data_IF_543371290742
#
_entry.id   IF_543371290742
#
_cell.length_a   1.000
_cell.length_b   1.000
_cell.length_c   1.000
_cell.angle_alpha   90.00
_cell.angle_beta   90.00
_cell.angle_gamma   90.00
#
_symmetry.space_group_name_H-M   'P 1'
#
loop_
_entity.id
_entity.type
_entity.pdbx_description
1 polymer ?
#
# COMPACT_ATOMS: atom_id res chain seq x y z
N UNK A 1 22.32 24.22 -34.90
CA UNK A 1 22.69 25.36 -33.56
C UNK A 1 23.32 24.12 -32.70
N UNK A 2 24.24 24.07 -31.90
CA UNK A 2 24.53 23.67 -30.38
C UNK A 2 23.77 24.38 -29.18
N UNK A 3 22.99 23.37 -28.90
CA UNK A 3 23.17 23.85 -27.14
C UNK A 3 24.39 22.80 -26.06
N UNK A 4 24.57 23.70 -25.07
CA UNK A 4 25.12 23.03 -24.39
C UNK A 4 24.75 22.92 -23.51
N UNK A 5 24.40 21.71 -22.10
CA UNK A 5 23.65 21.74 -20.77
C UNK A 5 24.78 21.20 -19.89
N UNK A 6 24.50 22.29 -18.58
CA UNK A 6 26.07 21.88 -17.71
C UNK A 6 25.56 20.60 -16.87
N UNK A 7 26.74 20.55 -16.66
CA UNK A 7 26.88 18.64 -15.92
C UNK A 7 26.28 18.91 -14.46
N UNK A 8 25.47 18.14 -14.09
CA UNK A 8 24.95 18.08 -12.53
C UNK A 8 23.51 17.75 -12.27
N UNK A 9 22.62 16.48 -12.47
CA UNK A 9 21.52 16.72 -11.83
C UNK A 9 21.90 14.91 -11.71
N UNK A 10 21.88 14.55 -10.32
CA UNK A 10 22.03 13.20 -9.88
C UNK A 10 20.24 12.88 -10.06
N UNK A 11 20.31 11.53 -10.37
CA UNK A 11 19.59 9.95 -10.02
C UNK A 11 17.97 10.73 -9.90
N UNK A 12 16.99 10.79 -10.68
CA UNK A 12 15.60 9.73 -10.20
C UNK A 12 15.36 9.47 -11.23
N UNK A 13 15.06 8.32 -11.09
CA UNK A 13 13.91 7.25 -12.03
C UNK A 13 12.52 7.92 -12.03
N UNK A 14 11.65 7.85 -12.86
CA UNK A 14 11.65 7.83 -14.14
C UNK A 14 10.29 8.06 -14.62
N UNK A 15 10.47 9.17 -16.01
CA UNK A 15 8.96 9.06 -16.52
C UNK A 15 9.58 8.54 -17.95
N UNK A 16 8.23 7.94 -18.41
CA UNK A 16 8.83 7.28 -19.78
C UNK A 16 8.41 8.02 -21.20
N UNK A 17 8.96 8.13 -22.11
CA UNK A 17 9.14 9.13 -22.82
C UNK A 17 9.38 8.33 -24.62
N UNK A 18 7.98 7.62 -24.85
CA UNK A 18 8.21 7.39 -26.37
C UNK A 18 8.43 8.01 -27.28
N UNK A 19 9.86 7.20 -27.77
CA UNK A 19 9.93 7.81 -28.95
C UNK A 19 10.12 7.15 -30.19
N UNK A 20 9.42 7.09 -31.31
CA UNK A 20 9.29 6.63 -32.53
C UNK A 20 10.33 7.32 -33.55
N UNK A 21 10.81 6.44 -34.26
CA UNK A 21 12.14 6.32 -35.36
C UNK A 21 11.94 5.90 -36.19
N UNK A 22 11.96 6.50 -37.94
CA UNK A 22 12.09 5.89 -39.36
C UNK A 22 13.31 5.09 -39.14
N UNK A 23 13.34 4.21 -40.22
CA UNK A 23 14.26 3.25 -40.04
C UNK A 23 15.31 3.33 -40.74
N UNK A 24 15.73 4.41 -41.31
CA UNK A 24 16.91 4.93 -42.58
C UNK A 24 17.93 5.19 -41.32
N UNK A 25 19.14 5.13 -40.96
CA UNK A 25 20.31 5.65 -40.56
C UNK A 25 20.27 4.83 -38.81
N UNK A 26 20.58 4.11 -38.62
CA UNK A 26 21.16 3.32 -37.51
C UNK A 26 22.67 3.37 -38.07
N UNK A 27 23.46 3.87 -37.51
CA UNK A 27 25.31 4.02 -37.12
C UNK A 27 25.69 2.98 -36.12
N UNK A 28 26.57 2.91 -35.90
CA UNK A 28 27.67 2.00 -34.97
C UNK A 28 27.63 2.43 -33.65
N UNK A 29 27.54 3.67 -33.83
CA UNK A 29 27.46 4.76 -32.66
C UNK A 29 26.32 4.36 -31.57
N UNK A 30 25.01 4.25 -31.48
CA UNK A 30 24.24 3.37 -31.05
C UNK A 30 24.26 2.67 -30.27
N UNK A 31 24.71 1.15 -31.15
CA UNK A 31 25.14 -0.10 -30.35
C UNK A 31 26.15 -0.19 -28.82
N UNK A 32 26.52 1.22 -28.54
CA UNK A 32 27.25 1.11 -27.52
C UNK A 32 26.69 1.76 -26.23
N UNK A 33 25.30 2.83 -26.61
CA UNK A 33 24.96 2.76 -25.58
C UNK A 33 23.97 2.01 -25.19
N UNK A 34 23.65 0.34 -25.48
CA UNK A 34 22.41 -0.30 -25.22
C UNK A 34 23.66 -1.17 -24.24
N UNK A 35 24.85 -1.67 -24.42
CA UNK A 35 25.63 -2.66 -23.21
C UNK A 35 25.94 -1.67 -22.14
N UNK A 36 24.99 -2.29 -20.90
CA UNK A 36 24.77 -1.81 -19.56
C UNK A 36 23.72 -1.83 -18.78
N UNK A 37 22.57 -1.76 -19.43
CA UNK A 37 21.20 -1.61 -18.28
C UNK A 37 20.01 -2.37 -18.77
N UNK A 38 19.93 -3.38 -17.71
CA UNK A 38 18.91 -4.37 -17.43
C UNK A 38 17.41 -4.25 -17.45
N UNK A 39 17.10 -2.70 -17.89
CA UNK A 39 15.78 -2.59 -18.22
C UNK A 39 15.39 -1.32 -19.20
N UNK A 40 16.29 -1.84 -19.94
CA UNK A 40 15.76 -0.96 -21.66
C UNK A 40 15.11 -2.43 -22.87
N UNK A 41 13.95 -1.75 -22.75
CA UNK A 41 13.06 -2.80 -23.76
C UNK A 41 13.28 -2.23 -25.10
N UNK A 42 13.84 -2.50 -25.95
CA UNK A 42 13.77 -1.95 -27.48
C UNK A 42 12.38 -2.20 -28.28
N UNK A 43 11.16 -1.69 -28.71
CA UNK A 43 10.38 -2.05 -29.74
C UNK A 43 10.43 -1.78 -30.53
N UNK A 44 10.92 -3.06 -31.79
CA UNK A 44 10.92 -2.65 -33.23
C UNK A 44 9.94 -2.64 -33.91
N UNK A 45 8.91 -2.04 -34.41
CA UNK A 45 7.89 -2.45 -35.41
C UNK A 45 8.46 -2.54 -36.92
N UNK A 46 8.30 -3.73 -37.51
CA UNK A 46 7.80 -3.91 -38.32
C UNK A 46 7.12 -4.20 -39.85
N UNK A 47 6.78 -3.93 -40.78
CA UNK A 47 5.28 -3.29 -41.12
C UNK A 47 4.49 -4.57 -41.33
N UNK A 48 4.82 -5.72 -40.79
CA UNK A 48 4.06 -6.87 -40.85
C UNK A 48 4.30 -7.66 -39.70
N UNK A 49 2.88 -7.30 -38.75
CA UNK A 49 2.49 -7.98 -37.59
C UNK A 49 3.06 -7.31 -36.47
N UNK A 50 2.27 -7.29 -35.37
CA UNK A 50 3.05 -6.91 -33.68
C UNK A 50 3.89 -8.02 -33.80
N UNK A 51 5.11 -8.31 -33.21
CA UNK A 51 5.83 -9.27 -32.54
C UNK A 51 5.82 -8.70 -30.92
N UNK A 52 5.29 -9.72 -29.95
CA UNK A 52 5.41 -9.81 -28.96
C UNK A 52 6.37 -10.17 -28.43
N UNK A 53 7.80 -9.89 -27.58
CA UNK A 53 9.04 -10.97 -27.03
C UNK A 53 8.44 -11.82 -26.24
N UNK A 54 9.06 -12.93 -26.20
CA UNK A 54 8.50 -14.06 -25.62
C UNK A 54 10.26 -14.38 -24.78
N UNK A 55 9.99 -15.18 -23.49
CA UNK A 55 11.00 -15.44 -22.70
C UNK A 55 12.19 -16.19 -23.26
N UNK A 56 13.42 -16.27 -22.93
CA UNK A 56 14.87 -16.93 -22.85
C UNK A 56 15.09 -18.17 -23.80
N UNK A 57 13.51 -19.40 -23.74
CA UNK A 57 13.85 -20.15 -23.82
C UNK A 57 13.47 -20.22 -25.70
N UNK A 58 12.58 -19.18 -26.69
CA UNK A 58 12.27 -19.34 -27.65
C UNK A 58 13.41 -18.74 -28.38
N UNK A 59 14.71 -18.06 -27.78
CA UNK A 59 15.65 -17.23 -28.45
C UNK A 59 16.87 -18.57 -28.14
N UNK A 60 16.66 -19.81 -27.63
CA UNK A 60 17.30 -21.13 -27.86
C UNK A 60 16.97 -21.43 -29.19
N UNK A 61 15.26 -21.55 -29.79
CA UNK A 61 14.68 -21.89 -30.47
C UNK A 61 15.30 -21.65 -31.93
N UNK A 62 15.36 -20.08 -32.01
CA UNK A 62 15.23 -19.66 -32.97
C UNK A 62 17.38 -19.31 -33.60
N UNK A 63 18.22 -19.72 -32.03
CA UNK A 63 19.67 -20.09 -32.83
C UNK A 63 20.21 -20.90 -33.59
N UNK A 64 19.14 -22.16 -33.69
CA UNK A 64 19.77 -23.51 -33.99
C UNK A 64 18.90 -23.47 -35.55
N UNK A 65 18.28 -22.54 -36.18
CA UNK A 65 18.05 -22.81 -37.87
C UNK A 65 19.37 -22.28 -38.48
N UNK A 66 19.28 -22.55 -39.50
CA UNK A 66 20.33 -22.44 -40.84
C UNK A 66 20.27 -21.01 -40.99
N UNK A 67 20.86 -20.33 -41.57
CA UNK A 67 20.39 -18.58 -41.56
C UNK A 67 19.67 -18.97 -43.73
N UNK A 68 18.86 -18.48 -43.29
CA UNK A 68 17.70 -18.05 -44.66
C UNK A 68 16.48 -19.32 -44.57
N UNK A 69 16.36 -19.70 -43.72
CA UNK A 69 15.42 -20.72 -43.73
C UNK A 69 14.04 -19.96 -43.73
N UNK A 70 12.71 -20.76 -44.60
CA UNK A 70 11.35 -20.19 -44.27
C UNK A 70 10.69 -21.20 -44.04
N UNK A 71 11.39 -22.05 -43.57
CA UNK A 71 10.29 -23.12 -43.08
C UNK A 71 9.24 -22.37 -41.72
N UNK A 72 8.05 -22.96 -41.25
CA UNK A 72 7.71 -22.62 -40.32
C UNK A 72 8.01 -23.43 -39.03
N UNK A 73 8.16 -23.24 -37.84
CA UNK A 73 8.94 -23.60 -36.96
C UNK A 73 7.90 -24.93 -35.97
N UNK A 74 8.15 -25.83 -36.17
CA UNK A 74 7.54 -27.29 -35.48
C UNK A 74 6.91 -26.68 -33.57
N UNK A 75 5.29 -26.74 -33.60
CA UNK A 75 5.48 -26.32 -32.28
C UNK A 75 5.34 -27.50 -31.17
N UNK A 76 5.60 -28.65 -32.12
CA UNK A 76 4.97 -29.81 -31.01
C UNK A 76 7.02 -29.97 -30.14
N UNK A 77 7.70 -29.21 -30.49
CA UNK A 77 9.23 -29.37 -29.98
C UNK A 77 9.29 -28.15 -28.51
N UNK A 78 8.43 -27.51 -28.05
CA UNK A 78 8.42 -26.69 -27.13
C UNK A 78 7.95 -27.06 -25.63
N UNK A 79 8.83 -26.58 -24.65
CA UNK A 79 9.13 -27.53 -23.40
C UNK A 79 7.66 -27.47 -23.26
N UNK A 80 6.87 -27.80 -21.83
CA UNK A 80 5.63 -27.97 -21.59
C UNK A 80 4.94 -27.20 -20.92
N UNK A 81 5.96 -26.10 -20.37
CA UNK A 81 5.52 -25.09 -20.24
C UNK A 81 5.18 -24.35 -20.11
N UNK A 82 4.91 -24.42 -22.10
CA UNK A 82 3.76 -23.24 -22.47
C UNK A 82 2.41 -23.80 -22.74
N UNK A 83 2.41 -24.85 -21.86
CA UNK A 83 1.12 -25.37 -22.09
C UNK A 83 -0.29 -24.85 -20.44
N UNK A 84 0.23 -23.87 -20.09
CA UNK A 84 -0.90 -23.33 -19.76
C UNK A 84 -1.26 -21.92 -20.41
N UNK A 85 -2.30 -22.10 -21.44
CA UNK A 85 -3.33 -21.22 -21.98
C UNK A 85 -4.26 -22.04 -21.36
N UNK A 86 -5.27 -22.12 -20.23
CA UNK A 86 -6.38 -22.15 -19.99
C UNK A 86 -7.53 -21.66 -20.57
N UNK A 87 -8.35 -21.55 -21.45
CA UNK A 87 -9.44 -20.50 -22.32
C UNK A 87 -10.44 -19.98 -21.31
N UNK A 88 -10.45 -20.43 -19.81
CA UNK A 88 -11.07 -19.87 -18.76
C UNK A 88 -10.42 -18.93 -18.11
N UNK A 89 -8.96 -18.43 -18.41
CA UNK A 89 -7.99 -17.54 -17.48
C UNK A 89 -8.01 -16.06 -18.01
N UNK A 90 -9.32 -15.52 -19.38
CA UNK A 90 -9.32 -14.59 -19.64
C UNK A 90 -10.32 -13.49 -19.01
N UNK A 91 -11.18 -13.99 -18.57
CA UNK A 91 -12.05 -12.39 -17.90
C UNK A 91 -10.74 -12.46 -16.61
N UNK A 92 -10.20 -10.58 -17.08
CA UNK A 92 -9.82 -10.18 -16.07
C UNK A 92 -10.58 -9.56 -14.43
N UNK A 93 -9.74 -9.92 -13.77
CA UNK A 93 -10.68 -9.68 -12.31
C UNK A 93 -11.49 -8.97 -12.27
N UNK A 94 -12.47 -8.50 -12.00
CA UNK A 94 -13.33 -6.88 -11.52
C UNK A 94 -12.77 -6.11 -11.02
N UNK A 95 -11.80 -5.17 -11.28
CA UNK A 95 -11.31 -4.04 -9.99
C UNK A 95 -12.17 -4.44 -8.71
N UNK A 96 -11.58 -4.40 -7.42
CA UNK A 96 -12.70 -3.95 -6.07
C UNK A 96 -13.53 -2.62 -6.15
N UNK A 97 -14.40 -2.77 -5.76
CA UNK A 97 -15.06 -1.53 -5.43
C UNK A 97 -14.52 -0.48 -4.29
N UNK A 98 -14.36 0.39 -4.78
CA UNK A 98 -13.77 1.29 -4.20
C UNK A 98 -14.25 2.29 -3.58
N UNK A 99 -14.28 2.21 -1.93
CA UNK A 99 -15.24 3.17 -1.38
C UNK A 99 -15.48 4.64 -1.83
N UNK A 100 -15.77 5.06 -3.04
CA UNK A 100 -15.79 6.68 -3.60
C UNK A 100 -17.11 6.92 -2.98
N UNK A 101 -17.95 6.70 -2.47
CA UNK A 101 -19.50 7.06 -1.88
C UNK A 101 -18.75 8.31 -0.89
N UNK A 102 -19.39 9.45 -1.28
CA UNK A 102 -18.87 10.25 -0.81
C UNK A 102 -20.27 10.59 0.70
N UNK A 103 -20.76 9.87 0.86
CA UNK A 103 -21.31 10.07 1.94
C UNK A 103 -20.84 8.76 2.91
N UNK A 104 -20.11 8.30 2.87
CA UNK A 104 -19.68 7.09 3.45
C UNK A 104 -18.19 7.72 3.89
N UNK A 105 -17.52 8.32 2.67
CA UNK A 105 -15.63 8.58 3.24
C UNK A 105 -16.13 10.02 2.70
N UNK A 106 -15.18 10.38 3.94
CA UNK A 106 -14.32 11.81 4.11
C UNK A 106 -13.29 11.78 3.26
N UNK A 107 -13.01 12.34 2.21
CA UNK A 107 -11.94 13.14 1.29
C UNK A 107 -11.25 14.29 1.39
N UNK A 108 -10.12 14.54 2.32
CA UNK A 108 -9.60 15.97 2.60
C UNK A 108 -8.10 16.27 1.64
N UNK A 109 -8.01 17.22 1.02
CA UNK A 109 -6.88 17.58 -0.03
C UNK A 109 -6.01 18.79 0.81
N UNK A 110 -4.92 18.78 1.33
CA UNK A 110 -4.33 20.01 1.72
C UNK A 110 -2.96 20.19 0.78
N UNK A 111 -2.52 21.16 0.24
CA UNK A 111 -1.57 21.86 -0.07
C UNK A 111 -0.51 22.39 0.97
N UNK A 112 1.43 22.25 0.01
CA UNK A 112 2.09 22.78 1.16
C UNK A 112 2.14 24.24 1.31
N UNK A 113 2.15 24.93 2.07
CA UNK A 113 2.21 26.65 1.84
C UNK A 113 1.25 27.22 1.48
N UNK A 114 -0.29 26.55 1.44
CA UNK A 114 -1.48 27.33 1.34
C UNK A 114 -2.34 27.51 2.66
N UNK A 115 -3.16 27.92 2.95
CA UNK A 115 -4.02 28.48 3.93
C UNK A 115 -5.11 28.08 3.60
N UNK A 116 -5.58 26.92 2.81
CA UNK A 116 -6.37 26.41 2.29
C UNK A 116 -6.67 25.00 2.22
N UNK A 117 -8.11 24.14 1.94
CA UNK A 117 -7.88 22.63 2.30
C UNK A 117 -9.33 22.37 1.49
N UNK A 118 -9.16 20.83 0.78
CA UNK A 118 -10.40 20.50 -0.06
C UNK A 118 -10.88 19.48 0.67
N UNK A 119 -11.96 19.27 1.14
CA UNK A 119 -13.49 18.43 1.60
C UNK A 119 -14.04 18.23 0.90
N UNK A 120 -13.95 17.11 0.09
CA UNK A 120 -14.76 16.78 -0.47
C UNK A 120 -15.01 17.57 -1.89
N UNK A 121 -14.28 18.00 -2.59
CA UNK A 121 -14.15 19.06 -3.44
C UNK A 121 -14.64 20.55 -3.21
N UNK A 122 -14.68 20.54 -2.01
CA UNK A 122 -15.16 21.72 -1.26
C UNK A 122 -14.14 22.67 -0.57
N UNK A 123 -13.52 23.80 -0.98
CA UNK A 123 -12.63 25.07 -0.31
C UNK A 123 -12.92 25.06 1.21
N UNK A 124 -12.16 25.47 1.82
CA UNK A 124 -12.05 25.63 3.14
C UNK A 124 -11.11 26.14 3.50
N UNK A 125 -10.68 27.58 4.47
CA UNK A 125 -10.27 28.46 4.81
C UNK A 125 -9.15 27.84 5.85
N UNK A 126 -8.09 28.32 5.94
CA UNK A 126 -6.83 27.50 7.38
C UNK A 126 -6.45 28.94 7.84
N UNK A 127 -6.16 28.89 8.87
CA UNK A 127 -5.68 30.28 9.86
C UNK A 127 -3.62 30.16 9.54
N UNK A 128 -3.27 28.55 9.48
CA UNK A 128 -1.69 28.33 9.59
C UNK A 128 -1.87 27.03 8.49
N UNK A 129 -0.99 27.28 7.18
CA UNK A 129 -0.50 26.33 6.52
C UNK A 129 0.28 25.21 6.99
N UNK A 130 -0.09 23.84 6.60
CA UNK A 130 1.19 22.55 6.29
C UNK A 130 2.45 23.34 5.78
N UNK A 131 3.41 22.06 6.50
CA UNK A 131 4.56 23.33 6.16
C UNK A 131 5.99 21.71 6.41
N UNK A 132 6.70 21.70 5.33
CA UNK A 132 7.62 20.51 5.59
C UNK A 132 8.40 20.64 6.68
N UNK A 133 8.77 19.80 7.86
CA UNK A 133 10.06 19.68 8.21
C UNK A 133 11.41 19.38 7.34
N UNK A 134 12.43 20.00 7.17
CA UNK A 134 13.11 19.22 5.77
C UNK A 134 14.58 18.42 6.54
N UNK A 135 14.18 18.71 8.12
CA UNK A 135 15.51 18.33 9.03
C UNK A 135 14.71 16.32 8.88
N UNK A 136 12.84 16.11 9.21
CA UNK A 136 12.75 14.98 9.27
C UNK A 136 11.99 14.68 7.92
N UNK A 137 12.25 15.18 6.70
CA UNK A 137 11.46 14.75 5.47
C UNK A 137 9.99 14.45 5.47
N UNK A 138 8.91 15.23 6.68
CA UNK A 138 7.80 15.27 6.85
C UNK A 138 7.07 16.14 7.13
N UNK A 139 5.88 16.43 6.64
CA UNK A 139 4.99 17.66 6.71
C UNK A 139 4.18 17.58 8.25
N UNK A 140 4.32 19.08 8.49
CA UNK A 140 3.70 19.10 9.99
C UNK A 140 2.52 19.93 9.42
N UNK A 141 1.35 19.53 9.84
CA UNK A 141 0.21 20.39 10.00
C UNK A 141 -0.31 20.83 10.92
N UNK A 142 -0.98 21.76 11.34
CA UNK A 142 -1.88 22.18 12.48
C UNK A 142 -2.64 21.33 12.57
N UNK A 143 -2.76 21.01 14.38
CA UNK A 143 -3.71 19.49 14.73
C UNK A 143 -4.59 19.57 14.23
N UNK A 144 -5.42 20.60 14.85
CA UNK A 144 -6.65 21.08 14.80
C UNK A 144 -7.28 21.04 12.94
N UNK A 145 -6.94 21.25 11.93
CA UNK A 145 -6.90 20.65 10.53
C UNK A 145 -7.13 19.48 10.27
N UNK A 146 -6.17 18.76 10.97
CA UNK A 146 -5.59 17.07 11.12
C UNK A 146 -7.16 16.60 11.66
N UNK A 147 -7.52 16.91 13.09
CA UNK A 147 -8.81 16.35 13.11
C UNK A 147 -9.92 16.84 12.12
N UNK A 148 -10.28 18.25 11.84
CA UNK A 148 -11.16 18.17 10.73
C UNK A 148 -11.23 17.33 9.72
N UNK A 149 -9.97 17.28 9.07
CA UNK A 149 -9.68 16.21 8.22
C UNK A 149 -10.11 14.76 8.12
N UNK A 150 -10.52 14.24 9.33
CA UNK A 150 -10.83 13.26 9.97
C UNK A 150 -12.38 13.22 10.56
N UNK A 151 -12.94 13.91 10.60
CA UNK A 151 -14.56 14.20 11.10
C UNK A 151 -14.43 14.29 12.53
N UNK A 152 -13.59 15.25 13.41
CA UNK A 152 -13.17 14.88 14.91
C UNK A 152 -13.46 16.20 15.33
N UNK A 153 -14.83 16.46 16.57
CA UNK A 153 -15.47 18.02 16.58
C UNK A 153 -14.17 17.85 17.61
N UNK A 154 -14.21 19.76 17.68
CA UNK A 154 -13.59 20.17 18.78
C UNK A 154 -13.53 19.82 20.43
N UNK A 155 -14.80 19.44 20.77
CA UNK A 155 -14.83 18.62 22.11
C UNK A 155 -14.09 17.24 22.01
N UNK A 156 -13.49 16.55 21.23
CA UNK A 156 -12.75 15.36 21.15
C UNK A 156 -11.18 15.89 21.40
N UNK A 157 -10.76 16.96 21.21
CA UNK A 157 -9.58 17.29 21.22
C UNK A 157 -9.08 17.96 22.70
N UNK A 158 -8.00 17.88 23.75
CA UNK A 158 -7.76 18.02 24.75
C UNK A 158 -6.79 18.18 24.78
N UNK A 159 -6.48 19.55 25.52
CA UNK A 159 -5.20 20.03 25.77
C UNK A 159 -4.93 20.23 27.18
N UNK A 160 -3.64 19.24 27.66
CA UNK A 160 -3.42 19.35 28.75
C UNK A 160 -2.26 20.49 28.57
N UNK A 161 -2.46 21.43 29.83
CA UNK A 161 -1.07 22.55 30.27
C UNK A 161 -0.09 22.38 31.16
N UNK A 162 0.95 22.54 30.99
CA UNK A 162 1.96 23.05 32.35
C UNK A 162 1.46 23.93 33.36
N UNK A 163 2.82 23.96 34.31
CA UNK A 163 2.41 25.39 35.36
C UNK A 163 2.24 26.57 34.93
N UNK A 164 3.09 27.07 33.53
CA UNK A 164 3.48 27.86 32.59
C UNK A 164 1.95 28.34 32.18
N UNK A 165 0.95 27.68 31.73
CA UNK A 165 0.16 28.03 31.04
C UNK A 165 0.52 27.30 29.45
N UNK A 166 1.47 26.46 29.18
CA UNK A 166 1.63 26.24 28.06
C UNK A 166 1.43 24.88 28.02
N UNK A 167 1.20 24.70 26.33
CA UNK A 167 0.41 23.10 25.87
C UNK A 167 1.93 22.35 26.63
N UNK A 168 1.57 20.97 27.28
CA UNK A 168 2.36 20.29 27.10
C UNK A 168 2.14 18.86 26.45
N UNK A 169 0.82 18.63 26.45
CA UNK A 169 -0.01 17.03 25.92
C UNK A 169 -1.17 17.82 25.28
N UNK A 170 -1.38 16.93 24.29
CA UNK A 170 -2.71 17.09 23.05
C UNK A 170 -3.31 15.37 23.12
N UNK A 171 -4.46 15.44 23.63
CA UNK A 171 -5.82 13.40 23.56
C UNK A 171 -6.57 14.03 22.49
N UNK A 172 -6.52 13.26 22.05
CA UNK A 172 -7.68 12.99 20.51
C UNK A 172 -8.30 12.21 20.77
N UNK A 173 -9.31 12.44 21.31
CA UNK A 173 -10.19 10.97 21.03
C UNK A 173 -11.26 10.68 19.52
N UNK A 174 -11.53 9.76 19.15
CA UNK A 174 -12.13 9.39 17.32
C UNK A 174 -13.23 8.04 17.76
N UNK A 175 -14.61 8.80 17.68
CA UNK A 175 -15.46 7.61 17.88
C UNK A 175 -15.93 6.92 16.78
N UNK A 176 -16.01 5.57 17.15
CA UNK A 176 -16.08 4.71 15.80
C UNK A 176 -17.89 4.18 16.16
N UNK A 177 -18.48 3.28 15.42
CA UNK A 177 -19.79 2.50 15.23
C UNK A 177 -19.10 1.18 16.73
N UNK A 178 -20.66 1.04 17.44
CA UNK A 178 -20.38 0.38 18.20
C UNK A 178 -19.56 0.78 19.73
N UNK A 179 -19.74 1.82 19.43
CA UNK A 179 -19.22 3.03 20.70
C UNK A 179 -17.93 2.72 21.04
N UNK A 180 -17.17 2.10 20.22
CA UNK A 180 -15.66 2.10 20.03
C UNK A 180 -15.14 3.58 20.02
N UNK A 181 -13.85 3.33 20.15
CA UNK A 181 -12.84 5.36 20.11
C UNK A 181 -11.27 5.10 20.21
N UNK A 182 -11.36 5.29 18.67
CA UNK A 182 -9.85 5.54 18.82
C UNK A 182 -9.01 6.54 19.39
N UNK A 183 -8.13 6.61 20.31
CA UNK A 183 -7.05 7.53 21.27
C UNK A 183 -5.63 7.79 20.36
N UNK A 184 -5.43 9.40 20.53
CA UNK A 184 -3.93 9.51 20.10
C UNK A 184 -3.46 10.51 21.14
N UNK A 185 -2.25 10.42 21.64
CA UNK A 185 -1.64 11.09 23.08
C UNK A 185 -0.46 11.69 22.54
N UNK A 186 -0.09 12.87 22.43
CA UNK A 186 1.17 13.57 21.64
C UNK A 186 1.23 14.68 22.98
N UNK A 187 3.04 14.13 22.43
CA UNK A 187 3.56 15.30 24.04
C UNK A 187 4.36 16.11 22.68
N UNK A 188 4.29 17.33 23.33
CA UNK A 188 5.03 18.66 22.94
C UNK A 188 6.79 18.48 22.72
N UNK A 189 7.39 18.85 21.98
CA UNK A 189 8.73 18.28 21.89
C UNK A 189 9.59 17.15 22.32
N UNK A 190 9.01 16.37 22.12
CA UNK A 190 9.07 14.92 21.94
C UNK A 190 8.55 13.91 21.21
N UNK A 191 9.06 12.90 20.48
CA UNK A 191 8.87 11.64 19.83
C UNK A 191 7.94 10.50 20.03
N UNK A 192 7.62 10.62 21.40
CA UNK A 192 6.75 9.59 21.82
C UNK A 192 5.19 9.98 21.50
N UNK A 193 4.36 8.96 21.14
CA UNK A 193 3.13 8.99 21.14
C UNK A 193 2.39 7.54 21.42
N UNK A 194 0.97 7.58 22.02
CA UNK A 194 0.37 6.45 22.81
C UNK A 194 -0.94 6.70 21.70
N UNK A 195 -0.78 5.11 21.37
CA UNK A 195 -2.07 4.92 20.60
C UNK A 195 -3.43 4.18 21.31
N UNK A 196 -3.74 4.13 21.63
CA UNK A 196 -5.27 3.60 22.45
C UNK A 196 -4.83 2.87 23.46
N UNK A 197 -3.84 4.27 24.09
CA UNK A 197 -3.57 3.44 25.73
C UNK A 197 -2.02 3.10 25.77
N UNK A 198 -1.70 2.89 24.69
CA UNK A 198 0.09 1.67 24.72
C UNK A 198 0.60 2.64 23.99
N UNK A 199 1.97 2.34 24.50
CA UNK A 199 3.05 3.04 23.35
C UNK A 199 3.53 2.45 22.40
N UNK A 200 3.63 3.90 21.52
CA UNK A 200 3.58 3.31 19.62
C UNK A 200 4.98 3.80 19.74
N UNK A 201 5.15 3.43 18.26
CA UNK A 201 6.51 4.11 17.48
C UNK A 201 6.54 5.73 17.91
N UNK A 202 8.05 5.80 17.32
CA UNK A 202 8.52 7.29 17.68
C UNK A 202 8.02 7.90 16.32
N UNK A 203 7.54 9.13 16.54
CA UNK A 203 7.45 10.07 15.77
C UNK A 203 8.32 10.68 14.90
N UNK A 204 8.48 10.90 13.70
CA UNK A 204 10.00 10.96 12.95
C UNK A 204 9.98 12.57 12.95
N UNK A 205 8.68 13.18 13.40
CA UNK A 205 9.19 14.62 13.29
C UNK A 205 8.59 15.13 14.96
N UNK A 206 9.54 16.10 15.99
CA UNK A 206 8.68 16.51 17.11
C UNK A 206 7.36 17.58 16.77
N UNK A 207 6.25 17.40 17.16
CA UNK A 207 4.86 18.25 17.45
C UNK A 207 5.94 19.60 18.24
N UNK A 208 5.20 20.19 17.61
CA UNK A 208 5.69 21.89 17.83
C UNK A 208 4.96 23.09 17.98
N UNK A 209 4.96 24.20 18.79
CA UNK A 209 4.05 25.19 18.60
C UNK A 209 5.02 26.08 16.87
N UNK A 210 3.99 26.46 16.06
CA UNK A 210 4.50 27.32 15.31
C UNK A 210 3.52 28.47 14.60
N UNK A 211 3.82 29.81 15.12
CA UNK A 211 2.75 30.85 15.19
C UNK A 211 1.73 30.58 15.46
N UNK A 212 1.69 30.53 17.16
CA UNK A 212 1.04 30.13 18.04
C UNK A 212 0.00 28.73 17.39
N UNK A 213 -0.11 27.85 16.30
CA UNK A 213 -0.63 26.76 16.05
C UNK A 213 0.56 25.87 16.60
N UNK A 214 -0.16 24.33 17.38
CA UNK A 214 0.10 23.24 17.39
C UNK A 214 0.55 22.52 15.95
N UNK A 215 1.72 22.18 15.71
CA UNK A 215 2.15 21.72 13.89
C UNK A 215 1.83 19.91 14.76
N UNK A 216 1.74 18.83 14.23
CA UNK A 216 2.04 17.36 14.38
C UNK A 216 2.94 16.49 13.02
N UNK A 217 3.30 15.85 12.89
CA UNK A 217 3.52 15.08 12.40
C UNK A 217 2.34 14.31 11.47
N UNK A 218 2.33 14.61 10.55
CA UNK A 218 0.89 14.41 9.54
C UNK A 218 0.47 13.00 9.32
N UNK A 219 1.26 12.27 8.70
CA UNK A 219 0.92 10.74 8.75
C UNK A 219 1.09 9.97 9.85
N UNK A 220 1.66 10.33 10.82
CA UNK A 220 1.75 9.60 11.90
C UNK A 220 0.70 9.88 13.08
N UNK A 221 0.14 11.05 13.00
CA UNK A 221 -1.06 11.52 13.85
C UNK A 221 -2.69 11.13 13.02
N UNK A 222 -2.33 11.42 11.62
CA UNK A 222 -3.64 10.39 10.88
C UNK A 222 -4.22 8.95 10.85
N UNK A 223 -2.88 8.38 10.80
CA UNK A 223 -2.81 6.77 10.77
C UNK A 223 -2.85 6.35 12.07
N UNK A 224 -2.98 6.79 13.39
CA UNK A 224 -3.12 6.79 14.53
C UNK A 224 -4.75 6.75 14.94
N UNK A 225 -5.74 7.32 13.55
CA UNK A 225 -6.40 7.79 14.54
C UNK A 225 -7.52 7.68 13.12
N UNK A 226 -7.07 6.28 11.95
CA UNK A 226 -7.39 5.82 10.93
C UNK A 226 -7.86 6.30 9.78
N UNK A 227 -6.78 7.46 9.51
CA UNK A 227 -6.47 8.19 8.21
C UNK A 227 -5.74 8.11 6.89
N UNK A 228 -6.30 6.85 5.80
CA UNK A 228 -5.57 6.63 4.62
C UNK A 228 -4.56 7.98 3.84
N UNK A 229 -3.49 8.13 3.51
CA UNK A 229 -2.42 9.31 3.59
C UNK A 229 -1.92 8.98 2.42
N UNK A 230 -1.85 9.47 0.91
CA UNK A 230 -1.41 10.22 0.10
C UNK A 230 -1.17 11.02 -0.16
N UNK A 231 -0.12 11.11 -0.33
CA UNK A 231 1.32 12.05 -0.92
C UNK A 231 1.18 12.29 -2.67
N UNK A 232 1.36 13.59 -3.32
CA UNK A 232 1.20 14.02 -4.47
C UNK A 232 2.31 14.99 -4.52
N UNK A 233 3.30 14.59 -4.82
CA UNK A 233 4.71 15.30 -5.43
C UNK A 233 4.79 16.31 -6.46
N UNK A 234 3.56 16.26 -7.50
CA UNK A 234 3.81 17.17 -8.50
C UNK A 234 3.17 18.68 -7.85
N UNK A 235 1.69 18.25 -7.59
CA UNK A 235 0.82 19.48 -6.66
C UNK A 235 1.66 19.69 -5.15
N UNK A 236 2.36 19.15 -4.90
CA UNK A 236 2.78 19.41 -3.33
C UNK A 236 1.83 19.52 -2.39
N UNK A 237 0.97 18.43 -2.43
CA UNK A 237 -0.55 17.81 -1.54
C UNK A 237 -0.53 16.63 -1.61
N UNK A 238 -1.37 16.64 -0.41
CA UNK A 238 -1.39 15.02 0.10
C UNK A 238 -2.81 15.15 0.44
N UNK A 239 -3.71 14.03 0.28
CA UNK A 239 -5.01 13.27 0.31
C UNK A 239 -4.67 12.60 1.60
N UNK A 240 -6.22 12.88 2.64
CA UNK A 240 -6.38 11.83 3.39
C UNK A 240 -8.03 11.56 2.97
N UNK A 241 -8.11 9.70 3.12
CA UNK A 241 -9.08 9.00 3.06
C UNK A 241 -9.97 8.61 4.37
N UNK A 242 -10.83 8.76 5.08
CA UNK A 242 -11.49 8.00 6.00
C UNK A 242 -12.79 7.59 5.67
N UNK A 243 -13.29 6.65 6.75
CA UNK A 243 -14.68 6.85 6.98
C UNK A 243 -15.75 8.16 7.30
N UNK A 244 -16.42 8.51 7.26
CA UNK A 244 -17.37 9.28 7.43
C UNK A 244 -17.95 9.04 9.18
N UNK A 245 -18.24 8.11 9.89
CA UNK A 245 -18.26 6.90 10.43
C UNK A 245 -17.79 5.78 10.61
N UNK A 246 -16.32 5.68 11.59
CA UNK A 246 -15.63 4.48 11.77
C UNK A 246 -16.12 3.78 11.79
N UNK A 247 -15.59 2.24 10.95
CA UNK A 247 -16.77 1.28 11.27
C UNK A 247 -16.17 0.68 12.99
N UNK A 248 -17.24 -0.34 13.46
CA UNK A 248 -16.72 -1.31 14.52
C UNK A 248 -15.48 -1.81 14.37
N UNK A 249 -14.58 -2.27 15.37
CA UNK A 249 -13.21 -2.88 15.16
C UNK A 249 -14.23 -4.20 14.98
N UNK A 250 -13.01 -5.23 14.16
CA UNK A 250 -13.76 -5.98 13.50
C UNK A 250 -12.68 -7.22 13.78
N UNK A 251 -13.78 -8.95 14.40
CA UNK A 251 -12.88 -9.61 14.94
C UNK A 251 -13.21 -10.71 13.56
N UNK A 252 -11.71 -11.41 13.58
CA UNK A 252 -11.30 -12.31 12.45
C UNK A 252 -12.89 -13.73 12.82
N UNK A 253 -13.28 -13.71 11.66
CA UNK A 253 -14.06 -15.13 11.79
C UNK A 253 -13.77 -16.36 11.39
N UNK A 254 -12.28 -16.42 11.29
CA UNK A 254 -11.40 -17.83 10.96
C UNK A 254 -10.54 -17.36 11.80
N UNK A 255 -10.07 -18.81 12.16
CA UNK A 255 -8.86 -19.34 12.89
C UNK A 255 -7.96 -19.72 12.02
N UNK A 256 -7.83 -19.80 10.52
CA UNK A 256 -6.72 -20.56 9.77
C UNK A 256 -7.51 -19.65 7.94
N UNK A 257 -6.34 -19.55 7.43
CA UNK A 257 -6.58 -19.05 6.26
C UNK A 257 -5.87 -19.81 5.75
N UNK A 258 -5.59 -20.84 4.04
CA UNK A 258 -5.11 -21.17 3.74
C UNK A 258 -4.92 -20.24 2.20
N UNK A 259 -4.00 -20.02 0.89
CA UNK A 259 -4.02 -19.48 -0.07
C UNK A 259 -3.77 -20.83 -1.08
N UNK A 260 -4.30 -21.15 -2.20
CA UNK A 260 -4.10 -22.16 -2.99
C UNK A 260 -3.24 -21.58 -4.21
N UNK A 261 -2.08 -22.38 -4.45
CA UNK A 261 -1.09 -21.65 -5.68
C UNK A 261 -2.18 -21.80 -6.80
N UNK A 262 -2.03 -20.72 -7.97
CA UNK A 262 -2.92 -21.13 -8.98
C UNK A 262 -3.95 -21.15 -9.19
N UNK A 263 -4.76 -21.00 -7.96
CA UNK A 263 -5.92 -21.20 -7.99
C UNK A 263 -7.20 -19.84 -7.77
N UNK A 264 -8.33 -19.94 -8.15
CA UNK A 264 -9.09 -18.96 -7.55
C UNK A 264 -9.71 -19.23 -6.39
N UNK A 265 -9.95 -19.97 -5.24
CA UNK A 265 -10.07 -20.43 -4.11
C UNK A 265 -8.90 -20.07 -2.84
N UNK A 266 -9.75 -20.44 -1.80
CA UNK A 266 -9.36 -19.84 -0.56
C UNK A 266 -9.58 -21.18 0.50
N UNK A 267 -8.86 -21.71 1.03
CA UNK A 267 -9.67 -22.69 2.42
C UNK A 267 -9.70 -21.83 3.43
N UNK A 268 -10.30 -22.01 4.10
CA UNK A 268 -11.02 -20.72 5.66
C UNK A 268 -11.53 -22.18 6.40
N UNK A 269 -10.78 -21.86 7.94
CA UNK A 269 -11.46 -23.05 8.97
C UNK A 269 -11.45 -21.73 9.82
N UNK A 270 -13.01 -21.93 10.04
CA UNK A 270 -13.82 -20.84 11.04
C UNK A 270 -13.49 -21.18 12.54
N UNK A 271 -13.96 -20.58 12.96
CA UNK A 271 -13.80 -20.50 14.37
C UNK A 271 -14.11 -21.81 15.24
N UNK A 272 -14.94 -22.44 15.28
CA UNK A 272 -15.40 -23.77 15.58
C UNK A 272 -14.71 -25.25 14.94
N UNK A 273 -14.11 -24.64 13.86
CA UNK A 273 -12.77 -25.83 13.18
C UNK A 273 -13.28 -26.25 12.05
N UNK A 274 -14.33 -26.30 11.33
CA UNK A 274 -15.24 -26.27 10.64
C UNK A 274 -14.23 -25.52 8.88
N UNK A 275 -13.50 -26.79 8.27
CA UNK A 275 -13.13 -26.09 6.96
C UNK A 275 -13.70 -25.90 5.96
N UNK A 276 -14.17 -24.69 5.03
CA UNK A 276 -14.72 -24.14 3.75
C UNK A 276 -13.77 -24.01 2.80
N UNK A 277 -14.29 -24.37 1.67
CA UNK A 277 -13.46 -23.80 0.11
C UNK A 277 -14.44 -22.92 -0.33
N UNK A 278 -13.80 -21.47 -0.31
CA UNK A 278 -14.51 -20.26 -1.02
C UNK A 278 -13.69 -19.54 -2.58
N UNK A 279 -14.93 -19.43 -3.42
CA UNK A 279 -14.34 -18.76 -4.47
C UNK A 279 -13.85 -17.32 -4.36
N UNK A 280 -12.36 -16.87 -5.29
CA UNK A 280 -11.93 -15.52 -5.13
C UNK A 280 -12.34 -14.73 -6.22
N UNK A 281 -12.40 -13.80 -6.66
CA UNK A 281 -12.18 -12.88 -8.05
C UNK A 281 -11.02 -13.21 -8.44
N UNK A 282 -9.84 -13.45 -8.12
CA UNK A 282 -8.70 -13.03 -8.34
C UNK A 282 -7.79 -14.68 -8.11
N UNK A 283 -6.65 -14.99 -8.64
CA UNK A 283 -6.12 -16.33 -7.99
C UNK A 283 -5.33 -15.46 -6.96
N UNK A 284 -5.45 -16.42 -5.87
CA UNK A 284 -5.34 -16.11 -4.67
C UNK A 284 -4.24 -16.17 -4.48
N UNK A 285 -3.02 -17.13 -4.65
CA UNK A 285 -1.50 -16.90 -4.45
C UNK A 285 -0.54 -17.32 -6.03
N UNK A 286 -0.21 -16.38 -6.33
CA UNK A 286 1.38 -16.19 -7.64
C UNK A 286 2.19 -16.38 -6.91
N UNK A 287 2.79 -17.47 -8.05
CA UNK A 287 4.42 -17.99 -7.84
C UNK A 287 4.69 -16.61 -8.90
N UNK A 288 5.67 -15.88 -8.62
CA UNK A 288 6.42 -14.97 -10.21
C UNK A 288 7.59 -16.18 -10.74
N UNK A 289 7.31 -16.54 -12.46
CA UNK A 289 8.29 -17.46 -12.40
C UNK A 289 9.59 -17.11 -12.73
N UNK A 290 10.18 -15.95 -12.48
CA UNK A 290 11.67 -15.44 -12.73
C UNK A 290 12.08 -15.50 -11.32
N UNK A 291 11.71 -14.75 -10.26
CA UNK A 291 12.39 -14.25 -9.23
C UNK A 291 11.70 -15.61 -7.80
N UNK A 292 10.67 -16.69 -8.34
CA UNK A 292 10.11 -17.39 -7.27
C UNK A 292 9.77 -16.90 -6.40
N UNK A 293 9.09 -15.36 -6.20
CA UNK A 293 8.45 -15.22 -4.98
C UNK A 293 6.90 -15.40 -5.05
N UNK A 294 6.24 -15.11 -4.27
CA UNK A 294 5.12 -15.52 -4.11
C UNK A 294 4.49 -14.14 -4.01
N UNK A 295 3.30 -13.71 -4.55
CA UNK A 295 1.97 -12.80 -4.63
C UNK A 295 1.01 -13.40 -4.25
N UNK A 296 0.05 -12.49 -3.23
CA UNK A 296 -1.35 -12.71 -3.37
C UNK A 296 -1.59 -11.34 -2.86
N UNK A 297 -3.26 -11.43 -3.38
CA UNK A 297 -4.57 -10.81 -3.59
C UNK A 297 -4.42 -9.90 -2.41
N UNK A 298 -3.93 -8.46 -1.65
CA UNK A 298 -4.41 -8.42 -0.11
C UNK A 298 -5.52 -8.36 -0.24
N UNK A 299 -6.63 -8.01 -0.65
CA UNK A 299 -8.15 -7.52 -0.23
C UNK A 299 -8.66 -9.08 0.02
N UNK A 300 -8.55 -9.94 -0.85
CA UNK A 300 -9.34 -11.35 -0.64
C UNK A 300 -8.85 -11.63 0.27
N UNK A 301 -7.27 -11.58 0.78
CA UNK A 301 -6.68 -12.08 2.03
C UNK A 301 -7.30 -11.72 3.18
N UNK A 302 -7.64 -10.44 3.21
CA UNK A 302 -8.16 -9.89 4.35
C UNK A 302 -9.58 -10.05 4.66
N UNK A 303 -10.53 -10.50 3.33
CA UNK A 303 -11.75 -10.79 3.31
C UNK A 303 -12.19 -12.23 3.75
N UNK A 304 -11.32 -13.27 3.67
CA UNK A 304 -11.11 -14.63 4.23
C UNK A 304 -11.10 -14.71 5.40
N UNK A 305 -10.50 -13.58 6.33
CA UNK A 305 -10.39 -13.22 7.55
C UNK A 305 -11.59 -12.83 8.32
N UNK A 306 -12.55 -12.40 7.72
CA UNK A 306 -13.93 -12.25 7.93
C UNK A 306 -13.90 -10.51 8.15
N UNK A 307 -12.89 -10.22 7.46
CA UNK A 307 -13.23 -8.51 6.94
C UNK A 307 -14.56 -8.03 6.25
N UNK A 308 -15.25 -7.33 6.60
CA UNK A 308 -16.24 -6.93 5.59
C UNK A 308 -15.90 -5.65 4.79
N UNK A 309 -16.30 -5.39 3.47
CA UNK A 309 -16.51 -4.41 2.73
C UNK A 309 -16.46 -2.95 3.77
N UNK A 310 -17.18 -2.54 4.85
CA UNK A 310 -17.47 -2.12 5.56
C UNK A 310 -16.37 -1.16 6.01
N UNK A 311 -15.34 -2.23 6.59
CA UNK A 311 -14.07 -2.25 7.27
C UNK A 311 -12.50 -1.87 6.45
N UNK A 312 -13.18 -2.18 5.11
CA UNK A 312 -11.99 -1.58 4.02
C UNK A 312 -12.11 -0.38 3.18
N UNK A 313 -11.15 0.28 3.15
CA UNK A 313 -11.42 1.55 2.57
C UNK A 313 -10.14 1.65 1.47
N UNK A 314 -10.37 1.55 0.22
CA UNK A 314 -9.67 1.53 -0.79
C UNK A 314 -9.52 2.36 -1.84
N UNK A 315 -8.20 2.70 -2.55
CA UNK A 315 -7.89 3.48 -3.32
C UNK A 315 -7.15 2.75 -4.18
N UNK A 316 -7.95 2.03 -5.33
CA UNK A 316 -7.44 1.35 -6.62
C UNK A 316 -7.25 2.47 -7.69
N UNK A 317 -6.55 3.23 -7.71
CA UNK A 317 -5.97 4.54 -8.65
C UNK A 317 -4.32 4.67 -7.71
N UNK A 318 -4.56 4.85 -6.60
CA UNK A 318 -3.28 5.34 -6.04
C UNK A 318 -2.50 3.51 -5.45
N UNK A 319 -3.48 3.02 -5.44
CA UNK A 319 -2.96 1.90 -4.63
C UNK A 319 -2.66 1.78 -3.43
N UNK A 320 -3.59 2.09 -2.56
CA UNK A 320 -3.77 2.68 -0.76
C UNK A 320 -5.24 2.00 -0.73
N UNK A 321 -4.74 1.05 0.81
CA UNK A 321 -5.94 0.12 1.09
C UNK A 321 -5.35 -0.09 2.92
N UNK A 322 -7.12 0.40 3.77
CA UNK A 322 -6.59 0.54 4.82
C UNK A 322 -7.77 -0.45 5.27
N UNK A 323 -7.53 -1.06 6.37
CA UNK A 323 -8.30 -1.88 7.52
C UNK A 323 -8.68 -1.63 8.54
N UNK A 324 -9.51 -2.01 9.22
CA UNK A 324 -10.24 -1.92 10.65
C UNK A 324 -10.31 -3.24 11.26
N UNK A 325 -9.19 -3.81 12.13
CA UNK A 325 -9.34 -4.86 12.81
C UNK A 325 -9.79 -4.80 13.80
N UNK A 326 -8.92 -5.45 14.99
CA UNK A 326 -9.67 -5.69 16.45
C UNK A 326 -8.70 -4.22 17.14
N UNK A 327 -9.28 -3.21 17.86
CA UNK A 327 -8.95 -2.26 18.46
C UNK A 327 -8.16 -3.02 20.19
N UNK A 328 -7.62 -3.90 20.14
CA UNK A 328 -6.97 -4.08 21.32
C UNK A 328 -6.63 -3.10 22.16
N UNK A 329 -6.18 -3.50 23.13
CA UNK A 329 -5.16 -2.94 24.46
C UNK A 329 -3.26 -3.03 23.97
N UNK A 330 -2.92 -2.80 23.58
CA UNK A 330 -1.46 -2.48 23.39
C UNK A 330 -1.17 -2.39 24.65
N UNK A 331 -0.74 -3.99 24.87
CA UNK A 331 0.20 -4.11 25.98
C UNK A 331 1.36 -3.93 25.89
N UNK A 332 1.93 -3.23 26.40
CA UNK A 332 4.01 -3.13 26.85
C UNK A 332 4.71 -4.63 26.41
N UNK A 333 5.37 -4.48 25.43
CA UNK A 333 5.97 -5.91 25.15
C UNK A 333 5.65 -6.70 23.72
N UNK A 334 3.77 -6.55 23.57
CA UNK A 334 3.27 -7.06 22.76
C UNK A 334 2.77 -6.58 21.71
N UNK A 335 3.26 -6.68 20.42
CA UNK A 335 3.65 -5.56 19.34
C UNK A 335 1.84 -5.86 18.82
N UNK A 336 0.81 -6.66 18.97
CA UNK A 336 -0.34 -7.38 18.51
C UNK A 336 -1.81 -6.36 18.57
N UNK A 337 -1.76 -5.26 19.03
CA UNK A 337 -3.01 -4.72 19.47
C UNK A 337 -3.28 -3.18 18.26
N UNK A 338 -3.06 -3.50 16.85
CA UNK A 338 -3.24 -2.27 15.94
C UNK A 338 -5.07 -2.22 15.41
N UNK A 339 -5.19 -0.88 15.69
CA UNK A 339 -6.58 -0.67 15.33
C UNK A 339 -7.26 -0.26 14.05
N UNK A 340 -6.12 0.10 13.39
CA UNK A 340 -5.96 -0.05 11.32
C UNK A 340 -4.72 -0.66 11.17
N UNK A 341 -4.73 -1.23 10.11
CA UNK A 341 -3.55 -1.29 8.85
C UNK A 341 -3.61 -1.02 8.07
N UNK A 342 -2.40 -0.42 7.05
CA UNK A 342 -2.44 0.61 6.10
C UNK A 342 -1.44 -0.08 5.08
N UNK A 343 -1.68 -0.28 3.66
CA UNK A 343 -0.74 -1.27 2.61
C UNK A 343 -0.80 -0.14 1.36
N UNK A 344 0.26 0.32 0.90
CA UNK A 344 0.75 1.53 -0.21
C UNK A 344 1.21 0.60 -1.45
N UNK A 345 0.93 0.77 -2.71
CA UNK A 345 1.34 -0.01 -3.41
C UNK A 345 3.11 0.68 -3.49
N UNK A 346 4.07 0.27 -3.50
CA UNK A 346 5.59 0.57 -3.96
C UNK A 346 6.69 0.02 -2.20
N UNK A 347 5.24 0.20 -0.90
CA UNK A 347 5.48 0.35 0.31
C UNK A 347 6.24 -2.02 0.40
N UNK A 348 7.09 -2.35 0.58
CA UNK A 348 7.16 -3.32 0.88
C UNK A 348 6.65 -4.14 2.32
N UNK A 349 5.96 -3.49 2.95
CA UNK A 349 5.35 -3.86 4.23
C UNK A 349 3.60 -2.89 4.15
N UNK A 350 3.32 -3.87 5.32
CA UNK A 350 2.25 -2.44 6.04
C UNK A 350 2.44 -1.87 7.14
N UNK A 351 1.39 -0.51 7.51
CA UNK A 351 2.12 0.26 8.35
C UNK A 351 0.34 -0.06 9.20
N UNK A 352 0.97 -0.33 10.38
CA UNK A 352 0.08 -0.34 11.81
C UNK A 352 -0.40 1.39 12.80
N UNK A 353 -1.01 1.11 12.90
CA UNK A 353 -1.92 2.36 13.63
C UNK A 353 -0.90 2.76 14.77
N UNK A 354 -0.08 1.99 15.09
CA UNK A 354 0.81 2.66 16.25
C UNK A 354 2.26 2.96 15.76
N UNK A 355 2.14 3.52 14.21
CA UNK A 355 3.30 4.20 13.39
C UNK A 355 4.53 3.39 13.22
N UNK A 356 4.32 1.72 13.29
CA UNK A 356 5.29 0.98 12.92
C UNK A 356 5.15 -0.15 11.82
N UNK A 357 5.91 -0.49 11.13
CA UNK A 357 6.13 -0.81 9.33
C UNK A 357 5.33 -3.19 10.37
N UNK A 358 4.86 -3.46 9.63
CA UNK A 358 4.70 -4.92 9.89
C UNK A 358 5.88 -5.59 9.64
N UNK A 359 6.37 -6.41 10.27
CA UNK A 359 7.56 -7.19 10.36
C UNK A 359 8.11 -6.94 9.49
N UNK A 360 9.18 -5.94 9.00
CA UNK A 360 10.01 -5.88 8.12
C UNK A 360 11.16 -6.90 7.74
N UNK A 361 11.21 -7.71 6.93
CA UNK A 361 12.59 -8.74 6.70
C UNK A 361 13.36 -8.20 5.67
N UNK A 362 14.78 -8.95 5.76
CA UNK A 362 15.41 -8.57 4.29
C UNK A 362 14.76 -9.00 3.04
N UNK A 363 14.67 -8.59 2.10
CA UNK A 363 14.47 -9.24 0.80
C UNK A 363 13.11 -9.10 0.53
N UNK A 364 12.05 -8.34 1.04
CA UNK A 364 10.86 -8.12 0.96
C UNK A 364 10.39 -7.13 -0.50
N UNK A 365 9.39 -7.83 -1.01
CA UNK A 365 9.03 -7.26 -2.10
C UNK A 365 7.80 -6.31 -1.96
N UNK A 366 8.33 -5.11 -3.07
CA UNK A 366 7.09 -4.01 -3.30
C UNK A 366 5.89 -4.34 -3.48
N UNK A 367 4.88 -3.92 -2.37
CA UNK A 367 2.99 -4.45 -2.80
C UNK A 367 3.21 -3.83 -4.18
N UNK A 368 2.77 -4.33 -5.56
CA UNK A 368 2.27 -4.11 -6.43
C UNK A 368 0.76 -3.76 -6.91
N UNK A 369 0.27 -2.43 -7.45
CA UNK A 369 -0.87 -2.51 -8.19
C UNK A 369 -0.87 -3.11 -9.47
N UNK A 370 -1.90 -3.96 -9.96
CA UNK A 370 -2.11 -4.22 -10.89
C UNK A 370 -3.66 -4.52 -11.15
N UNK A 371 -3.96 -3.64 -12.32
CA UNK A 371 -5.38 -3.91 -12.61
C UNK A 371 -6.36 -2.91 -11.62
N UNK A 372 -5.80 -2.20 -11.13
CA UNK A 372 -6.52 -1.95 -9.72
C UNK A 372 -6.47 -2.93 -8.43
N UNK A 373 -5.86 -3.85 -8.48
CA UNK A 373 -5.48 -4.55 -7.00
C UNK A 373 -4.48 -4.51 -6.36
N UNK A 374 -4.19 -5.09 -4.97
CA UNK A 374 -2.85 -5.04 -4.34
C UNK A 374 -2.55 -6.29 -4.67
N UNK A 375 -1.20 -6.60 -4.35
CA UNK A 375 -0.61 -7.88 -4.70
C UNK A 375 0.81 -7.69 -3.73
N UNK A 376 0.83 -8.32 -2.33
CA UNK A 376 1.74 -8.52 -1.59
C UNK A 376 2.84 -9.90 -1.74
N UNK A 377 3.43 -9.95 -0.40
CA UNK A 377 4.37 -10.90 -0.39
C UNK A 377 4.51 -11.23 0.67
N UNK A 378 4.93 -12.73 1.10
CA UNK A 378 4.66 -13.72 2.30
C UNK A 378 5.22 -12.49 3.78
N UNK A 379 5.37 -11.88 3.88
CA UNK A 379 5.85 -10.99 5.09
C UNK A 379 4.51 -10.53 5.82
N UNK A 380 3.49 -9.77 5.01
CA UNK A 380 2.70 -9.20 4.43
C UNK A 380 1.17 -9.75 5.01
N UNK A 381 1.43 -11.24 4.71
CA UNK A 381 0.40 -12.13 5.49
C UNK A 381 0.59 -12.18 6.85
N UNK A 382 1.72 -11.94 7.60
CA UNK A 382 1.88 -11.69 8.91
C UNK A 382 1.04 -10.35 9.55
N UNK A 383 0.50 -10.23 8.51
CA UNK A 383 0.03 -8.60 8.96
C UNK A 383 -1.76 -9.10 9.41
N UNK A 384 -1.98 -10.00 9.71
CA UNK A 384 -3.19 -10.25 10.81
C UNK A 384 -2.79 -10.27 11.98
N UNK A 385 -1.51 -10.91 12.47
CA UNK A 385 -1.20 -10.64 13.76
C UNK A 385 -1.33 -9.01 14.62
N UNK A 386 -0.93 -7.99 14.34
CA UNK A 386 -1.30 -6.89 14.75
C UNK A 386 -2.64 -6.42 14.04
N UNK A 387 -3.22 -7.30 13.45
CA UNK A 387 -4.35 -6.75 12.93
C UNK A 387 -5.49 -7.15 14.37
N UNK A 388 -5.43 -8.39 14.74
CA UNK A 388 -6.40 -8.88 15.40
C UNK A 388 -5.75 -9.06 17.20
N UNK A 389 -4.88 -8.49 17.29
CA UNK A 389 -4.30 -8.57 18.84
C UNK A 389 -3.87 -10.19 18.70
N UNK A 390 -3.44 -11.14 18.07
CA UNK A 390 -2.53 -12.04 18.23
C UNK A 390 -1.79 -12.82 17.20
N UNK A 391 -1.22 -13.68 17.88
CA UNK A 391 0.14 -14.61 17.70
C UNK A 391 -0.14 -15.34 16.52
N UNK A 392 0.53 -15.57 15.13
CA UNK A 392 0.49 -16.27 13.99
C UNK A 392 1.27 -16.88 13.97
N UNK A 393 1.22 -18.01 13.18
CA UNK A 393 1.92 -18.78 12.72
C UNK A 393 1.37 -19.42 11.54
N UNK A 394 2.19 -19.52 10.41
CA UNK A 394 2.59 -19.65 8.75
C UNK A 394 3.51 -20.77 8.28
N UNK A 395 3.06 -20.97 6.95
CA UNK A 395 4.00 -22.24 6.69
C UNK A 395 3.54 -22.42 5.41
N UNK A 396 4.45 -22.48 4.12
CA UNK A 396 4.47 -23.08 2.91
C UNK A 396 4.63 -23.86 1.79
N UNK A 397 3.71 -24.83 1.21
CA UNK A 397 4.00 -26.62 0.39
C UNK A 397 3.80 -25.17 -0.96
N UNK A 398 4.24 -26.23 -1.77
CA UNK A 398 4.67 -26.13 -3.28
C UNK A 398 3.05 -25.79 -3.99
N UNK A 399 2.04 -26.24 -2.93
CA UNK A 399 0.90 -25.62 -3.46
C UNK A 399 -0.25 -24.75 -2.99
N UNK A 400 0.46 -24.60 -1.84
CA UNK A 400 -0.31 -23.79 -0.44
C UNK A 400 0.40 -23.45 -0.12
N UNK A 401 0.20 -21.98 0.52
CA UNK A 401 0.65 -21.01 1.45
C UNK A 401 -0.63 -20.84 2.64
N UNK A 402 -0.64 -21.18 4.26
CA UNK A 402 -1.53 -21.27 5.24
C UNK A 402 -0.66 -20.04 6.34
N UNK A 403 -1.67 -19.73 7.34
CA UNK A 403 -1.63 -18.41 8.19
C UNK A 403 -2.55 -19.04 9.14
N UNK A 404 -2.10 -19.32 10.48
CA UNK A 404 -3.60 -19.59 11.32
C UNK A 404 -3.19 -18.46 12.91
N UNK A 405 -4.35 -18.25 13.41
CA UNK A 405 -4.20 -17.59 14.47
C UNK A 405 -3.92 -18.47 16.03
N UNK A 406 -3.01 -18.43 17.00
CA UNK A 406 -2.40 -18.88 18.32
C UNK A 406 -3.29 -18.23 18.96
N UNK A 407 -3.23 -19.33 19.97
CA UNK A 407 -3.63 -18.45 21.24
C UNK A 407 -2.13 -18.04 22.05
N UNK A 408 -2.19 -16.74 22.66
CA UNK A 408 -1.28 -15.92 23.02
C UNK A 408 -0.65 -16.87 23.80
#
# INVERSE_FOLDING_TARGET
MAYWIPKGIAESKGFWRLALFPQEGMDDSMHRLFKGNPWTQAIAVTSLGVALTFGSAVTAALASQPEGSTDPIDSTALPQAIKMSDPRATAPATAPTSMSDPDKVLTARFYIGRNYFEVNGKRNGMDSAPLVDEQAGRVLMPLRYLAYSLGIADGDINYTRNASGGVEQVSIRRPAAGGAQDTLLINLGRTDMQVNGGQAGALDAEPRIVNDRLMVPYRAAAQALGGMVAWDGVDKAFTVRTWKTVPAPQRPSAQQVTLLQGQRQMKLMDMGGDEKTSRTPSVSLVVDPVNQKSRFDIMEYLKAWGIPDSAILYDPVRGSLVVRGVAGESKPGEPYGAGFIYFYAGDGYGWISNYQPTNPGDDVDAITLVNGRLYGSVPLLNAVSPLFGRRTEGGMTNDALWVRLVEP
#
